data_IF_423256545155
#
_entry.id   IF_423256545155
#
_cell.length_a   1.000
_cell.length_b   1.000
_cell.length_c   1.000
_cell.angle_alpha   90.00
_cell.angle_beta   90.00
_cell.angle_gamma   90.00
#
_symmetry.space_group_name_H-M   'P 1'
#
loop_
_entity.id
_entity.type
_entity.pdbx_description
1 polymer ?
#
# COMPACT_ATOMS: atom_id res chain seq x y z
N UNK A 1 -39.02 3.96 -18.98
CA UNK A 1 -37.24 3.78 -19.09
C UNK A 1 -36.42 4.52 -20.22
N UNK A 2 -35.04 5.05 -19.24
CA UNK A 2 -34.45 5.42 -20.19
C UNK A 2 -32.88 5.20 -19.10
N UNK A 3 -31.97 4.10 -19.82
CA UNK A 3 -31.06 4.29 -19.17
C UNK A 3 -30.02 5.26 -18.77
N UNK A 4 -29.35 5.19 -17.35
CA UNK A 4 -27.55 4.48 -17.46
C UNK A 4 -26.52 5.12 -18.07
N UNK A 5 -26.13 6.34 -18.51
CA UNK A 5 -24.93 6.21 -17.20
C UNK A 5 -24.22 6.97 -16.59
N UNK A 6 -24.39 7.03 -15.03
CA UNK A 6 -23.21 8.19 -14.65
C UNK A 6 -22.24 7.52 -15.09
N UNK A 7 -21.25 8.55 -16.30
CA UNK A 7 -19.72 8.35 -16.39
C UNK A 7 -19.11 8.77 -15.58
N UNK A 8 -18.10 7.81 -14.85
CA UNK A 8 -17.43 7.89 -13.97
C UNK A 8 -16.48 8.71 -13.01
N UNK A 9 -17.09 9.06 -11.72
CA UNK A 9 -16.70 9.41 -10.82
C UNK A 9 -15.29 10.30 -11.48
N UNK A 10 -15.69 11.93 -11.25
CA UNK A 10 -13.77 12.69 -11.00
C UNK A 10 -12.99 11.86 -9.62
N UNK A 11 -12.24 11.02 -10.26
CA UNK A 11 -11.21 10.35 -9.27
C UNK A 11 -9.40 10.86 -9.73
N UNK A 12 -9.65 12.11 -9.98
CA UNK A 12 -8.76 13.22 -10.28
C UNK A 12 -8.14 13.22 -9.15
N UNK A 13 -7.73 12.49 -7.90
CA UNK A 13 -7.19 12.39 -7.10
C UNK A 13 -6.62 11.05 -6.08
N UNK A 14 -5.61 11.14 -5.70
CA UNK A 14 -4.97 10.39 -5.95
C UNK A 14 -5.22 9.17 -4.48
N UNK A 15 -4.81 8.04 -4.23
CA UNK A 15 -5.41 7.29 -3.25
C UNK A 15 -4.74 6.76 -2.32
N UNK A 16 -5.17 7.13 -1.40
CA UNK A 16 -4.66 5.98 0.32
C UNK A 16 -4.68 4.76 0.61
N UNK A 17 -3.00 4.09 0.26
CA UNK A 17 -2.98 2.44 0.43
C UNK A 17 -2.79 2.38 1.75
N UNK A 18 -3.59 2.16 3.12
CA UNK A 18 -2.96 1.95 4.66
C UNK A 18 -2.58 0.01 4.73
N UNK A 19 -1.78 0.13 4.84
CA UNK A 19 -1.84 -1.61 5.17
C UNK A 19 -0.60 -1.48 6.34
N UNK A 20 -1.00 -2.38 7.33
CA UNK A 20 -0.61 -2.79 8.89
C UNK A 20 -1.07 -4.07 9.49
N UNK A 21 -0.77 -3.99 10.35
CA UNK A 21 -1.11 -5.57 11.25
C UNK A 21 -2.50 -6.54 11.47
N UNK A 22 -3.57 -5.89 10.61
CA UNK A 22 -4.89 -6.38 10.48
C UNK A 22 -4.79 -6.97 9.08
N UNK A 23 -3.52 -6.99 8.08
CA UNK A 23 -3.47 -7.87 7.47
C UNK A 23 -2.45 -9.24 7.57
N UNK A 24 -3.86 -10.42 7.20
CA UNK A 24 -3.28 -11.93 7.61
C UNK A 24 -1.84 -12.26 6.51
N UNK A 25 -0.73 -12.50 6.75
CA UNK A 25 0.31 -12.60 6.36
C UNK A 25 0.12 -13.69 5.73
N UNK A 26 -0.80 -14.87 5.90
CA UNK A 26 -0.52 -15.63 4.88
C UNK A 26 -1.77 -15.85 3.43
N UNK A 27 -2.20 -14.26 3.62
CA UNK A 27 -3.01 -13.71 3.06
C UNK A 27 -2.73 -12.24 2.64
N UNK A 28 -1.63 -11.66 1.85
CA UNK A 28 -1.57 -10.63 2.06
C UNK A 28 -2.48 -9.86 0.85
N UNK A 29 -2.20 -8.33 1.20
CA UNK A 29 -3.46 -7.15 0.19
C UNK A 29 -2.74 -7.39 -1.55
N UNK A 30 -3.40 -7.09 -2.37
CA UNK A 30 -3.37 -6.90 -3.79
C UNK A 30 -3.70 -5.40 -3.91
N UNK A 31 -2.78 -4.56 -4.28
CA UNK A 31 -3.11 -3.02 -5.08
C UNK A 31 -3.11 -3.28 -6.18
N UNK A 32 -3.95 -3.46 -7.13
CA UNK A 32 -4.33 -3.60 -8.31
C UNK A 32 -3.96 -2.33 -9.42
N UNK A 33 -3.68 -1.17 -9.38
CA UNK A 33 -4.23 -0.12 -10.22
C UNK A 33 -3.26 1.24 -9.14
N UNK A 34 -2.02 0.56 -8.71
CA UNK A 34 -0.85 2.20 -8.40
C UNK A 34 -0.67 3.01 -9.04
N UNK A 35 -0.93 4.11 -8.80
CA UNK A 35 0.31 5.17 -9.54
C UNK A 35 1.16 6.08 -8.60
N UNK A 36 2.20 5.67 -9.00
CA UNK A 36 3.06 6.30 -8.04
C UNK A 36 3.46 7.70 -8.08
N UNK A 37 2.42 8.65 -8.72
CA UNK A 37 2.24 9.96 -8.82
C UNK A 37 1.03 10.17 -8.31
N UNK A 38 0.19 9.51 -8.39
CA UNK A 38 -1.03 9.87 -7.54
C UNK A 38 -1.51 9.57 -5.93
N UNK A 39 -1.12 8.00 -6.04
CA UNK A 39 -1.50 7.54 -4.83
C UNK A 39 0.24 7.27 -3.68
N UNK A 40 -0.81 7.47 -2.71
CA UNK A 40 0.31 6.78 -1.57
C UNK A 40 0.05 5.67 -0.80
N UNK A 41 1.26 4.83 -0.65
CA UNK A 41 0.80 3.49 0.36
C UNK A 41 1.66 3.95 1.48
N UNK A 42 0.84 3.73 2.69
CA UNK A 42 1.46 3.87 3.89
C UNK A 42 1.46 2.52 4.88
N UNK A 43 2.35 2.05 5.61
CA UNK A 43 2.48 1.26 6.24
C UNK A 43 2.42 1.36 8.28
N UNK A 44 1.18 0.94 8.63
CA UNK A 44 1.09 1.41 10.00
C UNK A 44 1.71 0.53 10.70
N UNK A 45 2.63 0.80 11.56
CA UNK A 45 4.13 -0.20 12.56
C UNK A 45 3.15 -0.26 13.90
N UNK A 46 3.48 -0.84 14.67
CA UNK A 46 3.61 -0.78 16.18
C UNK A 46 4.56 -0.52 16.61
N UNK A 47 4.45 1.06 17.07
CA UNK A 47 6.23 1.62 18.22
C UNK A 47 6.45 0.36 19.42
N UNK A 48 5.44 -0.05 19.90
CA UNK A 48 6.16 -0.80 20.79
C UNK A 48 6.41 -2.25 20.95
N UNK A 49 6.28 -2.51 19.79
CA UNK A 49 6.45 -3.90 18.99
C UNK A 49 8.35 -4.11 19.35
N UNK A 50 9.34 -3.34 20.22
CA UNK A 50 10.62 -3.36 20.27
C UNK A 50 11.50 -3.51 19.49
N UNK A 51 11.03 -3.40 18.02
CA UNK A 51 12.08 -3.52 17.11
C UNK A 51 12.10 -2.40 16.07
N UNK A 52 13.09 -1.47 15.47
CA UNK A 52 12.49 -0.54 14.80
C UNK A 52 12.58 -1.10 13.46
N UNK A 53 11.31 -0.62 12.41
CA UNK A 53 10.34 -1.26 11.63
C UNK A 53 11.61 -1.31 10.66
N UNK A 54 11.56 -2.90 9.83
CA UNK A 54 12.55 -2.22 8.38
C UNK A 54 11.42 -2.83 6.95
N UNK A 55 11.13 -1.98 6.75
CA UNK A 55 10.60 -2.09 5.04
C UNK A 55 11.61 -2.17 3.78
N UNK A 56 10.77 -2.93 3.16
CA UNK A 56 11.77 -3.35 1.90
C UNK A 56 10.86 -3.41 0.89
N UNK A 57 10.89 -3.00 -0.48
CA UNK A 57 9.86 -3.08 -1.53
C UNK A 57 10.78 -4.37 -2.26
N UNK A 58 10.60 -5.69 -2.23
CA UNK A 58 10.77 -7.12 -2.91
C UNK A 58 10.25 -6.92 -4.59
N UNK A 59 10.87 -7.82 -5.38
CA UNK A 59 9.93 -8.11 -6.68
C UNK A 59 9.17 -9.45 -6.37
N UNK A 60 7.93 -8.89 -6.81
CA UNK A 60 6.97 -10.02 -7.00
C UNK A 60 7.21 -11.09 -7.77
N UNK A 61 6.80 -12.65 -7.83
CA UNK A 61 6.97 -13.54 -8.74
C UNK A 61 5.93 -12.98 -10.22
N UNK A 62 5.10 -11.81 -9.90
CA UNK A 62 3.91 -11.37 -10.74
C UNK A 62 4.61 -10.22 -11.64
N UNK A 63 4.89 -10.41 -12.85
CA UNK A 63 5.67 -9.74 -13.56
C UNK A 63 5.48 -7.91 -13.35
N UNK A 64 6.40 -7.13 -13.33
CA UNK A 64 6.09 -6.00 -12.92
C UNK A 64 5.66 -5.13 -11.62
N UNK A 65 5.44 -6.46 -10.71
CA UNK A 65 4.49 -5.79 -9.35
C UNK A 65 5.73 -6.46 -8.58
N UNK A 66 5.78 -5.74 -7.03
CA UNK A 66 6.22 -5.95 -5.90
C UNK A 66 5.71 -5.68 -4.81
N UNK A 67 6.03 -6.80 -3.90
CA UNK A 67 6.04 -6.63 -2.17
C UNK A 67 6.35 -6.07 -1.90
N UNK A 68 5.58 -5.15 -0.97
CA UNK A 68 5.48 -4.04 0.12
C UNK A 68 6.08 -5.17 1.16
N UNK A 69 6.94 -5.12 1.88
CA UNK A 69 7.87 -5.94 3.08
C UNK A 69 8.25 -5.09 4.46
N UNK A 70 7.42 -5.58 5.38
CA UNK A 70 7.67 -4.99 6.68
C UNK A 70 8.17 -6.22 7.72
N UNK A 71 9.30 -5.91 8.21
CA UNK A 71 10.60 -6.74 8.96
C UNK A 71 10.26 -8.10 8.32
N UNK A 72 9.99 -8.27 6.80
CA UNK A 72 10.49 -9.34 6.42
C UNK A 72 9.27 -10.19 6.39
N UNK A 73 7.64 -10.09 6.36
CA UNK A 73 6.44 -9.87 6.37
C UNK A 73 6.01 -9.18 5.43
N UNK A 74 4.85 -10.11 4.18
CA UNK A 74 4.98 -9.39 3.30
C UNK A 74 2.97 -8.81 3.43
N UNK A 75 3.37 -7.63 3.07
CA UNK A 75 2.34 -6.75 3.78
C UNK A 75 0.95 -6.89 2.48
N UNK A 76 1.85 -6.34 1.23
CA UNK A 76 1.37 -6.13 0.07
C UNK A 76 1.33 -6.66 -1.31
N UNK A 77 1.34 -6.99 -2.26
CA UNK A 77 1.64 -7.29 -4.00
C UNK A 77 0.91 -6.07 -4.82
N UNK A 78 1.83 -5.08 -5.04
CA UNK A 78 1.50 -3.88 -5.58
C UNK A 78 1.74 -4.37 -7.33
N UNK A 79 0.88 -4.59 -8.04
CA UNK A 79 0.51 -4.58 -9.24
C UNK A 79 1.28 -3.65 -10.51
N UNK A 80 1.88 -3.78 -11.26
CA UNK A 80 2.38 -1.88 -11.95
C UNK A 80 3.46 -1.41 -10.87
N UNK A 81 4.14 -2.09 -9.89
CA UNK A 81 4.71 -1.12 -9.36
C UNK A 81 6.04 -0.33 -9.04
N UNK A 82 6.21 -0.51 -11.11
CA UNK A 82 6.68 0.35 -11.56
C UNK A 82 8.05 0.92 -10.82
N UNK A 83 8.15 2.57 -10.72
CA UNK A 83 9.84 2.56 -9.57
C UNK A 83 9.68 2.87 -8.08
N UNK A 84 8.31 1.80 -7.52
CA UNK A 84 8.05 1.76 -5.79
C UNK A 84 9.59 1.62 -5.27
N UNK A 85 10.02 2.21 -4.71
CA UNK A 85 10.82 1.83 -3.94
C UNK A 85 10.68 2.24 -2.35
N UNK A 86 11.26 1.70 -1.37
CA UNK A 86 10.67 1.98 -0.03
C UNK A 86 10.62 3.28 0.54
N UNK A 87 11.50 4.24 0.30
CA UNK A 87 11.50 5.44 0.26
C UNK A 87 9.73 6.56 0.04
N UNK A 88 9.33 5.79 -0.96
CA UNK A 88 7.92 5.97 -1.24
C UNK A 88 6.96 5.80 -0.35
N UNK A 89 7.06 4.93 0.38
CA UNK A 89 6.21 4.42 1.72
C UNK A 89 6.48 5.42 2.79
N UNK A 90 5.21 5.60 3.18
CA UNK A 90 5.45 6.16 4.84
C UNK A 90 4.98 5.31 5.82
N UNK A 91 5.92 5.19 6.29
CA UNK A 91 5.62 4.57 7.79
C UNK A 91 5.16 5.45 9.15
N UNK A 92 3.98 4.97 9.56
CA UNK A 92 3.36 6.13 10.32
C UNK A 92 3.37 4.58 11.70
N UNK A 93 3.04 5.50 12.70
CA UNK A 93 2.25 4.97 14.45
C UNK A 93 0.91 4.75 14.12
N UNK A 94 0.49 4.43 14.85
CA UNK A 94 -1.37 4.60 14.97
C UNK A 94 -1.95 5.79 15.11
N UNK A 95 -1.23 6.12 16.10
CA UNK A 95 -1.29 7.75 16.30
C UNK A 95 -1.11 8.98 15.36
N UNK A 96 -0.14 8.59 14.86
CA UNK A 96 0.05 9.23 13.19
C UNK A 96 -1.01 9.62 12.44
N UNK A 97 -1.05 8.11 12.00
CA UNK A 97 -1.96 7.84 10.85
C UNK A 97 -3.50 8.16 11.57
N UNK A 98 -4.10 8.19 12.89
CA UNK A 98 -5.39 8.88 13.04
C UNK A 98 -5.42 10.26 12.95
N UNK A 99 -4.21 10.88 12.91
CA UNK A 99 -4.04 12.64 12.53
C UNK A 99 -3.78 12.41 10.73
N UNK A 100 -3.72 11.65 9.63
CA UNK A 100 -3.49 11.88 8.22
C UNK A 100 -4.47 12.22 7.53
#
# INVERSE_FOLDING_TARGET
>A
MIGTESDGQDQTGGELFALGDWIDPRDPATIADYDAWEDQIVVVYDPDAGVAPRLSIEPSETHGAAWVVLNGTRLAEVLGAGSLAAQDVLLLTPAEFAHF
#
